data_IF_408666855631
#
_entry.id   IF_408666855631
#
_cell.length_a   1.000
_cell.length_b   1.000
_cell.length_c   1.000
_cell.angle_alpha   90.00
_cell.angle_beta   90.00
_cell.angle_gamma   90.00
#
_symmetry.space_group_name_H-M   'P 1'
#
loop_
_entity.id
_entity.type
_entity.pdbx_description
1 polymer ?
#
# COMPACT_ATOMS: atom_id res chain seq x y z
N UNK A 1 -47.25 -7.32 -18.74
CA UNK A 1 -46.49 -8.21 -18.85
C UNK A 1 -44.92 -8.14 -18.86
N UNK A 2 -44.18 -9.26 -18.23
CA UNK A 2 -42.34 -8.78 -17.77
C UNK A 2 -42.21 -7.80 -16.54
N UNK A 3 -42.61 -7.93 -15.45
CA UNK A 3 -41.17 -8.74 -14.77
C UNK A 3 -40.21 -7.23 -14.17
N UNK A 4 -40.00 -6.56 -13.09
CA UNK A 4 -39.01 -6.60 -12.34
C UNK A 4 -39.12 -6.38 -11.06
N UNK A 5 -39.25 -7.38 -10.39
CA UNK A 5 -39.28 -7.63 -8.67
C UNK A 5 -37.74 -7.84 -8.66
N UNK A 6 -37.34 -6.24 -7.95
CA UNK A 6 -35.74 -6.98 -7.41
C UNK A 6 -36.23 -6.26 -5.63
N UNK A 7 -36.38 -8.02 -5.26
CA UNK A 7 -36.21 -8.58 -3.94
C UNK A 7 -34.93 -7.48 -3.48
N UNK A 8 -34.97 -6.89 -2.57
CA UNK A 8 -33.31 -6.94 -1.30
C UNK A 8 -33.65 -8.18 -0.74
N UNK A 9 -32.52 -9.24 -0.83
CA UNK A 9 -32.28 -10.09 -0.97
C UNK A 9 -31.39 -9.81 0.61
N UNK A 10 -32.01 -9.61 1.13
CA UNK A 10 -30.92 -9.77 2.62
C UNK A 10 -30.70 -11.35 2.72
N UNK A 11 -29.42 -11.44 2.27
CA UNK A 11 -28.80 -12.99 2.58
C UNK A 11 -28.01 -13.11 3.73
N UNK A 12 -29.74 -13.31 4.23
CA UNK A 12 -29.03 -14.29 5.72
C UNK A 12 -27.89 -15.38 5.36
N UNK A 13 -26.80 -15.18 5.66
CA UNK A 13 -26.22 -16.26 5.56
C UNK A 13 -26.16 -17.20 7.43
N UNK A 14 -26.31 -18.27 6.98
CA UNK A 14 -27.03 -19.27 8.00
C UNK A 14 -26.04 -19.59 9.60
N UNK A 15 -26.69 -19.14 10.18
CA UNK A 15 -26.26 -19.28 11.60
C UNK A 15 -25.77 -20.84 12.05
N UNK A 16 -24.92 -20.96 12.43
CA UNK A 16 -24.20 -22.25 12.97
C UNK A 16 -23.59 -21.99 14.30
N UNK A 17 -24.79 -22.04 15.25
CA UNK A 17 -23.66 -21.96 16.42
C UNK A 17 -23.17 -21.23 17.57
N UNK A 18 -22.57 -19.72 16.95
CA UNK A 18 -21.74 -19.30 17.93
C UNK A 18 -22.54 -17.70 18.16
N UNK A 19 -22.77 -17.52 19.47
CA UNK A 19 -22.88 -16.89 20.29
C UNK A 19 -23.23 -15.03 19.63
N UNK A 20 -24.10 -14.43 20.54
CA UNK A 20 -24.96 -12.90 20.17
C UNK A 20 -23.88 -12.60 19.39
N UNK A 21 -23.54 -11.91 18.30
CA UNK A 21 -22.69 -10.92 17.35
C UNK A 21 -22.82 -9.45 18.46
N UNK A 22 -22.05 -9.30 19.50
CA UNK A 22 -21.88 -8.85 20.03
C UNK A 22 -20.83 -7.39 19.58
N UNK A 23 -21.15 -6.46 18.19
CA UNK A 23 -20.00 -5.24 18.25
C UNK A 23 -19.19 -4.55 19.34
N UNK A 24 -18.38 -4.41 19.00
CA UNK A 24 -17.46 -4.15 20.21
C UNK A 24 -17.36 -2.17 19.62
N UNK A 25 -18.02 -1.48 20.30
CA UNK A 25 -18.04 -0.06 19.91
C UNK A 25 -16.35 0.66 19.69
N UNK A 26 -15.93 0.53 19.11
CA UNK A 26 -14.12 0.47 18.86
C UNK A 26 -13.62 1.21 18.11
N UNK A 27 -14.09 1.98 17.54
CA UNK A 27 -14.34 3.52 16.03
C UNK A 27 -12.47 3.07 15.91
N UNK A 28 -11.51 2.65 16.26
CA UNK A 28 -10.21 2.56 16.00
C UNK A 28 -9.36 2.00 16.85
N UNK A 29 -8.51 1.11 16.90
CA UNK A 29 -7.13 1.12 16.76
C UNK A 29 -6.45 1.71 15.81
N UNK A 30 -6.19 2.59 16.28
CA UNK A 30 -5.89 3.86 15.79
C UNK A 30 -4.47 3.56 15.09
N UNK A 31 -4.45 3.06 13.64
CA UNK A 31 -3.09 2.80 12.78
C UNK A 31 -2.13 3.80 13.63
N UNK A 32 -0.88 3.44 13.15
CA UNK A 32 0.25 3.98 13.97
C UNK A 32 0.74 4.90 12.96
N UNK A 33 -0.13 5.20 11.41
CA UNK A 33 0.53 5.80 10.77
C UNK A 33 -0.61 6.55 10.07
N UNK A 34 -0.69 7.97 9.57
CA UNK A 34 -1.68 8.68 8.90
C UNK A 34 -1.12 8.97 7.58
N UNK A 35 -2.22 8.68 6.34
CA UNK A 35 -3.49 8.08 6.87
C UNK A 35 -3.88 6.57 6.69
N UNK A 36 -5.05 6.03 7.41
CA UNK A 36 -5.12 4.52 7.22
C UNK A 36 -5.57 4.19 5.10
N UNK A 37 -4.84 2.95 5.37
CA UNK A 37 -4.41 2.45 4.21
C UNK A 37 -5.83 2.06 3.60
N UNK A 38 -6.79 1.39 4.44
CA UNK A 38 -8.18 1.42 4.01
C UNK A 38 -9.25 1.22 5.35
N UNK A 39 -10.26 1.87 5.09
CA UNK A 39 -11.22 1.83 6.09
C UNK A 39 -12.12 0.36 6.55
N UNK A 40 -11.42 -0.34 6.84
CA UNK A 40 -11.69 -1.99 6.69
C UNK A 40 -11.41 -2.54 8.37
N UNK A 41 -10.69 -1.53 9.06
CA UNK A 41 -10.19 -1.89 10.61
C UNK A 41 -11.78 -1.32 11.24
N UNK A 42 -12.37 -0.72 10.84
CA UNK A 42 -13.50 -0.28 11.50
C UNK A 42 -14.58 -0.68 12.52
N UNK A 43 -14.48 -1.99 12.29
CA UNK A 43 -15.75 -3.01 12.48
C UNK A 43 -14.85 -4.16 13.23
N UNK A 44 -14.97 -4.32 14.15
CA UNK A 44 -14.55 -5.72 15.15
C UNK A 44 -15.48 -6.46 16.00
N UNK A 45 -15.18 -7.85 16.01
CA UNK A 45 -16.13 -8.79 16.89
C UNK A 45 -15.41 -9.10 17.73
N UNK A 46 -16.02 -9.44 18.98
CA UNK A 46 -15.51 -10.48 19.84
C UNK A 46 -15.46 -12.02 19.35
N UNK A 47 -14.43 -12.40 19.75
CA UNK A 47 -14.38 -14.15 19.61
C UNK A 47 -14.70 -14.81 21.21
N UNK A 48 -14.88 -15.93 21.10
CA UNK A 48 -14.94 -16.36 22.28
C UNK A 48 -15.96 -16.20 23.80
N UNK A 49 -15.64 -16.25 24.82
CA UNK A 49 -16.85 -16.12 25.51
C UNK A 49 -16.78 -14.73 26.27
N UNK A 50 -18.19 -14.41 25.83
CA UNK A 50 -19.02 -13.03 26.43
C UNK A 50 -18.27 -12.53 27.89
N UNK A 51 -18.25 -10.91 27.85
CA UNK A 51 -18.49 -10.20 28.70
C UNK A 51 -17.04 -10.03 29.31
N UNK A 52 -15.82 -9.90 28.35
CA UNK A 52 -14.25 -9.65 29.02
C UNK A 52 -13.39 -9.01 27.78
N UNK A 53 -14.25 -8.07 27.18
CA UNK A 53 -13.75 -6.91 26.34
C UNK A 53 -13.93 -6.02 26.40
N UNK A 54 -13.42 -4.78 26.52
CA UNK A 54 -13.98 -3.68 26.33
C UNK A 54 -12.90 -2.60 25.78
N UNK A 55 -13.63 -1.34 25.88
CA UNK A 55 -12.66 0.24 25.39
C UNK A 55 -12.14 0.31 26.66
N UNK A 56 -10.67 0.90 26.23
CA UNK A 56 -9.73 1.92 27.36
C UNK A 56 -9.85 3.23 26.74
N UNK A 57 -9.95 3.90 27.18
CA UNK A 57 -9.77 5.54 26.83
C UNK A 57 -8.62 6.40 27.44
N UNK A 58 -7.77 5.63 28.85
CA UNK A 58 -6.66 5.75 29.61
C UNK A 58 -5.27 5.17 29.24
N UNK A 59 -5.42 3.98 29.34
CA UNK A 59 -4.85 3.21 28.76
C UNK A 59 -4.59 2.89 26.82
N UNK A 60 -3.63 3.71 26.33
CA UNK A 60 -3.84 3.42 25.03
C UNK A 60 -2.14 3.86 23.95
N UNK A 61 -1.75 3.28 22.67
CA UNK A 61 -0.96 3.64 22.48
C UNK A 61 -1.07 4.68 21.74
N UNK A 62 -1.86 4.89 21.07
CA UNK A 62 -2.15 6.14 20.08
C UNK A 62 -3.41 6.47 20.04
N UNK A 63 -4.14 7.64 19.13
CA UNK A 63 -5.45 8.34 19.11
C UNK A 63 -5.90 7.95 20.24
N UNK A 64 -7.21 7.66 20.38
CA UNK A 64 -9.00 7.81 21.36
C UNK A 64 -8.57 6.36 22.75
N UNK A 65 -8.32 5.19 21.90
CA UNK A 65 -8.61 4.14 22.52
C UNK A 65 -7.65 3.18 22.28
N UNK A 66 -7.93 2.26 23.51
CA UNK A 66 -7.35 0.51 22.97
C UNK A 66 -8.50 -0.15 23.06
N UNK A 67 -8.32 -1.50 22.69
CA UNK A 67 -9.20 -2.77 23.25
C UNK A 67 -8.54 -3.25 24.97
N UNK A 68 -9.25 -3.61 25.52
CA UNK A 68 -8.92 -4.35 26.52
C UNK A 68 -9.40 -5.98 26.58
N UNK A 69 -8.36 -6.62 26.76
CA UNK A 69 -8.97 -8.26 26.92
C UNK A 69 -8.79 -7.79 28.70
N UNK A 70 -10.32 -8.58 29.54
CA UNK A 70 -9.75 -8.21 30.87
C UNK A 70 -10.11 -9.82 31.60
N UNK A 71 -8.86 -10.09 32.34
CA UNK A 71 -8.34 -11.59 32.67
C UNK A 71 -8.67 -12.65 31.77
N UNK A 72 -7.64 -12.50 30.81
CA UNK A 72 -7.47 -14.46 30.22
C UNK A 72 -7.96 -15.24 30.15
N UNK A 73 -8.32 -16.51 30.16
CA UNK A 73 -8.23 -17.29 30.30
C UNK A 73 -6.68 -18.19 29.85
N UNK A 74 -7.03 -19.38 30.24
CA UNK A 74 -5.58 -20.50 30.05
C UNK A 74 -5.58 -20.62 28.60
N UNK A 75 -7.00 -20.56 27.85
CA UNK A 75 -7.63 -20.63 26.24
C UNK A 75 -7.34 -19.42 25.39
N UNK A 76 -7.14 -19.32 24.20
CA UNK A 76 -6.79 -18.55 23.03
C UNK A 76 -8.29 -18.55 23.21
N UNK A 77 -9.39 -19.45 22.90
CA UNK A 77 -10.59 -19.14 22.83
C UNK A 77 -11.73 -19.03 23.68
N UNK A 78 -11.18 -18.24 24.48
CA UNK A 78 -11.79 -17.45 25.45
C UNK A 78 -12.22 -15.73 25.30
N UNK A 79 -10.68 -15.10 24.99
CA UNK A 79 -10.46 -13.70 24.67
C UNK A 79 -9.85 -13.51 23.54
N UNK A 80 -10.88 -13.14 22.62
CA UNK A 80 -10.13 -12.76 21.59
C UNK A 80 -10.95 -11.45 20.40
N UNK A 81 -10.60 -10.85 19.68
CA UNK A 81 -11.28 -10.28 18.39
C UNK A 81 -10.71 -10.33 17.14
N UNK A 82 -11.69 -10.06 16.14
CA UNK A 82 -11.46 -10.56 15.04
C UNK A 82 -12.34 -8.87 14.01
N UNK A 83 -11.25 -8.67 12.80
CA UNK A 83 -12.10 -7.56 11.94
C UNK A 83 -12.96 -7.87 11.37
N UNK A 84 -13.90 -7.28 10.61
CA UNK A 84 -14.21 -7.09 9.62
C UNK A 84 -13.64 -7.91 7.94
N UNK A 85 -14.13 -8.27 7.44
CA UNK A 85 -13.29 -8.88 6.06
C UNK A 85 -12.59 -7.65 5.25
N UNK A 86 -11.24 -7.86 5.36
CA UNK A 86 -10.04 -6.91 4.64
C UNK A 86 -10.01 -7.51 3.12
N UNK A 87 -9.75 -6.61 2.21
CA UNK A 87 -9.46 -6.92 0.70
C UNK A 87 -8.33 -6.89 0.98
N UNK A 88 -7.33 -7.99 -0.10
CA UNK A 88 -6.18 -8.56 -0.20
C UNK A 88 -5.95 -9.04 -1.62
N UNK A 89 -4.85 -9.03 -2.30
CA UNK A 89 -4.63 -9.76 -3.50
C UNK A 89 -4.07 -11.15 -3.38
N UNK A 90 -4.84 -11.64 -3.82
CA UNK A 90 -4.07 -13.66 -3.76
C UNK A 90 -2.20 -13.41 -4.27
N UNK A 91 -1.54 -14.03 -3.68
CA UNK A 91 -0.35 -14.46 -3.89
C UNK A 91 0.84 -12.96 -2.98
N UNK A 92 0.30 -12.26 -2.85
CA UNK A 92 0.71 -11.12 -1.63
C UNK A 92 1.65 -11.35 -0.65
N UNK A 93 2.72 -10.66 -0.70
CA UNK A 93 3.25 -10.90 1.01
C UNK A 93 2.50 -10.04 1.92
N UNK A 94 2.30 -10.50 2.99
CA UNK A 94 1.70 -9.81 4.39
C UNK A 94 2.28 -9.64 5.58
N UNK A 95 2.51 -8.58 6.34
CA UNK A 95 2.45 -8.70 7.56
C UNK A 95 1.44 -8.25 8.51
N UNK A 96 0.72 -8.45 9.37
CA UNK A 96 -0.05 -8.49 10.60
C UNK A 96 0.53 -8.49 11.95
N UNK A 97 0.29 -7.26 12.58
CA UNK A 97 0.90 -7.07 13.64
C UNK A 97 -0.20 -6.08 14.64
N UNK A 98 0.20 -5.91 15.91
CA UNK A 98 -0.58 -5.11 16.73
C UNK A 98 0.41 -4.80 18.28
N UNK A 99 0.19 -3.26 18.60
CA UNK A 99 1.19 -2.74 19.71
C UNK A 99 0.21 -3.69 20.99
N UNK A 100 0.68 -4.20 21.79
CA UNK A 100 -0.04 -5.17 23.10
C UNK A 100 1.10 -4.02 24.19
N UNK A 101 0.08 -4.23 25.58
CA UNK A 101 0.44 -3.75 27.00
C UNK A 101 -0.17 -4.41 27.63
N UNK A 102 0.46 -5.02 28.14
CA UNK A 102 0.13 -5.96 30.03
C UNK A 102 0.21 -4.74 31.19
N UNK A 103 -1.32 -5.30 32.08
CA UNK A 103 -1.24 -4.93 32.99
C UNK A 103 -1.30 -5.56 34.31
N UNK A 104 -0.37 -5.92 35.17
CA UNK A 104 -0.19 -5.96 36.42
C UNK A 104 -1.69 -5.84 37.26
N UNK A 105 -2.57 -6.22 37.28
CA UNK A 105 -3.68 -5.90 38.61
C UNK A 105 -3.51 -6.69 39.82
N UNK A 106 -2.81 -7.83 39.70
CA UNK A 106 -2.85 -7.84 41.47
C UNK A 106 -1.51 -7.16 42.21
N UNK A 107 -0.37 -6.23 41.30
CA UNK A 107 0.66 -6.16 42.07
C UNK A 107 1.38 -7.19 42.45
N UNK A 108 1.19 -8.31 42.07
CA UNK A 108 1.60 -9.88 42.77
C UNK A 108 3.21 -9.90 41.90
N UNK A 109 3.55 -9.24 41.07
CA UNK A 109 4.49 -9.05 40.00
C UNK A 109 4.91 -10.74 39.47
N UNK A 110 4.02 -11.01 38.82
CA UNK A 110 4.09 -12.35 38.44
C UNK A 110 4.93 -12.45 37.15
N UNK A 111 5.04 -13.47 36.65
CA UNK A 111 6.61 -13.65 35.96
C UNK A 111 5.30 -13.32 34.31
N UNK A 112 5.80 -11.83 33.90
CA UNK A 112 4.93 -11.54 32.26
C UNK A 112 4.86 -12.51 31.02
N UNK A 113 5.81 -13.43 31.40
CA UNK A 113 5.75 -14.62 30.10
C UNK A 113 4.78 -15.68 30.31
N UNK A 114 3.94 -15.53 31.40
CA UNK A 114 2.79 -16.22 31.28
C UNK A 114 1.52 -15.96 30.86
N UNK A 115 1.43 -14.27 30.31
CA UNK A 115 0.59 -13.83 29.37
C UNK A 115 0.74 -13.49 28.14
N UNK A 116 0.03 -13.95 26.74
CA UNK A 116 0.28 -13.84 25.50
C UNK A 116 -0.43 -13.86 24.67
N UNK A 117 -0.32 -13.00 23.28
CA UNK A 117 -0.65 -12.22 22.38
C UNK A 117 -1.02 -13.35 21.06
N UNK A 118 -1.83 -13.51 20.56
CA UNK A 118 -1.77 -14.65 19.32
C UNK A 118 -2.30 -13.66 18.48
N UNK A 119 -1.68 -13.00 17.33
CA UNK A 119 -1.91 -12.45 15.81
C UNK A 119 -1.88 -13.68 14.69
N UNK A 120 -2.98 -13.29 14.11
CA UNK A 120 -3.00 -14.28 13.24
C UNK A 120 -4.07 -13.65 11.82
N UNK A 121 -3.93 -14.02 10.30
CA UNK A 121 -4.86 -13.74 9.47
C UNK A 121 -5.47 -14.83 8.89
N UNK A 122 -6.78 -14.74 8.78
CA UNK A 122 -7.55 -16.10 8.05
C UNK A 122 -7.62 -15.89 6.38
N UNK A 123 -7.59 -16.16 5.58
CA UNK A 123 -7.89 -16.22 3.86
C UNK A 123 -9.21 -16.66 3.46
N UNK A 124 -10.17 -16.13 2.78
CA UNK A 124 -10.88 -16.14 1.96
C UNK A 124 -10.84 -15.73 0.53
N UNK A 125 -11.57 -16.89 -0.61
CA UNK A 125 -11.35 -16.73 -1.69
C UNK A 125 -12.90 -15.40 -1.53
N UNK A 126 -13.06 -15.20 -3.18
CA UNK A 126 -14.16 -14.47 -3.65
C UNK A 126 -15.82 -14.87 -3.22
N UNK A 127 -15.57 -16.04 -3.12
CA UNK A 127 -17.23 -17.12 -2.75
C UNK A 127 -17.07 -16.53 -0.98
N UNK A 128 -15.95 -16.62 -0.10
CA UNK A 128 -16.06 -16.51 0.79
C UNK A 128 -15.68 -17.86 1.92
N UNK A 129 -15.08 -18.50 1.30
CA UNK A 129 -14.83 -19.77 1.62
C UNK A 129 -13.56 -19.88 2.04
N UNK A 130 -12.88 -20.44 3.40
CA UNK A 130 -11.59 -20.05 3.90
C UNK A 130 -10.52 -20.56 2.70
N UNK A 131 -9.52 -20.10 2.14
CA UNK A 131 -8.57 -20.17 1.41
C UNK A 131 -7.14 -20.77 2.27
N UNK A 132 -6.47 -22.02 1.37
CA UNK A 132 -5.46 -22.84 1.77
C UNK A 132 -4.64 -22.94 0.64
N UNK A 133 -3.08 -23.34 0.97
CA UNK A 133 -2.91 -23.58 2.31
C UNK A 133 -2.41 -22.14 3.33
N UNK A 134 -3.35 -22.33 4.62
CA UNK A 134 -3.04 -20.62 5.22
C UNK A 134 -1.84 -21.15 6.04
N UNK A 135 -1.03 -19.59 6.20
CA UNK A 135 0.51 -19.43 6.57
C UNK A 135 0.36 -19.34 7.61
N UNK A 136 -0.51 -19.31 8.62
CA UNK A 136 -0.56 -18.89 9.97
C UNK A 136 0.51 -19.30 11.26
N UNK A 137 0.46 -18.54 12.30
CA UNK A 137 1.40 -18.48 13.31
C UNK A 137 0.28 -19.95 13.78
N UNK A 138 1.31 -21.11 14.71
CA UNK A 138 0.52 -22.17 15.24
C UNK A 138 -0.04 -21.82 16.88
N UNK A 139 1.13 -20.93 17.20
CA UNK A 139 0.75 -20.22 18.25
C UNK A 139 0.93 -18.67 18.76
N UNK A 140 0.89 -17.77 20.26
CA UNK A 140 1.19 -16.62 19.67
C UNK A 140 2.72 -16.17 20.30
N UNK A 141 2.67 -15.48 21.25
CA UNK A 141 4.00 -14.98 21.29
C UNK A 141 3.74 -14.28 22.92
N UNK A 142 4.33 -14.52 24.12
CA UNK A 142 4.51 -14.00 25.48
C UNK A 142 4.80 -13.02 25.41
N UNK A 143 4.33 -11.73 26.75
CA UNK A 143 4.74 -10.85 26.94
C UNK A 143 6.09 -10.88 27.23
N UNK A 144 7.12 -9.92 27.26
CA UNK A 144 8.47 -10.23 28.24
C UNK A 144 8.76 -9.19 29.08
N UNK A 145 7.36 -8.01 29.82
CA UNK A 145 7.42 -7.03 30.36
C UNK A 145 6.32 -6.81 30.76
N UNK A 146 5.72 -5.76 31.87
CA UNK A 146 4.95 -5.49 32.28
C UNK A 146 4.73 -3.90 31.77
N UNK A 147 3.90 -2.99 31.78
CA UNK A 147 3.38 -1.39 32.06
C UNK A 147 4.48 -1.22 30.86
N UNK A 148 4.77 -1.62 29.53
CA UNK A 148 5.20 -1.18 28.58
C UNK A 148 4.58 -2.06 27.16
N UNK A 149 4.25 -0.68 26.05
CA UNK A 149 3.56 -1.39 25.08
C UNK A 149 4.53 -2.05 23.62
N UNK A 150 4.78 -2.89 23.44
CA UNK A 150 5.64 -3.65 22.70
C UNK A 150 4.62 -4.39 21.42
N UNK A 151 5.48 -4.81 20.28
CA UNK A 151 4.49 -4.79 19.03
C UNK A 151 4.51 -6.51 19.10
N UNK A 152 4.02 -6.74 18.67
CA UNK A 152 2.97 -7.92 18.58
C UNK A 152 3.03 -8.35 16.85
N UNK A 153 3.71 -8.79 15.77
CA UNK A 153 3.49 -9.29 14.62
C UNK A 153 3.62 -10.72 14.31
N UNK A 154 3.37 -10.89 13.58
CA UNK A 154 3.41 -12.23 12.31
C UNK A 154 4.83 -12.26 11.94
N UNK A 155 5.42 -13.30 11.18
CA UNK A 155 6.53 -13.29 10.04
C UNK A 155 5.99 -12.93 8.54
N UNK A 156 6.49 -12.51 7.63
CA UNK A 156 6.34 -12.43 6.61
C UNK A 156 4.99 -13.71 6.30
N UNK A 157 3.81 -13.59 5.53
CA UNK A 157 3.11 -14.42 5.50
C UNK A 157 2.84 -14.17 3.28
N UNK A 158 2.82 -15.08 2.83
CA UNK A 158 1.93 -15.44 1.69
C UNK A 158 0.21 -15.73 1.78
N UNK A 159 -0.23 -14.71 1.11
CA UNK A 159 -1.87 -15.04 0.78
C UNK A 159 -2.00 -15.91 -0.71
N UNK A 160 -2.94 -17.28 0.01
CA UNK A 160 -2.87 -18.27 -1.11
C UNK A 160 -3.81 -17.50 -2.46
N UNK A 161 -3.33 -17.87 -3.38
CA UNK A 161 -3.24 -17.04 -5.00
C UNK A 161 -4.74 -17.19 -5.18
N UNK A 162 -5.60 -17.55 -4.47
CA UNK A 162 -7.33 -17.29 -4.52
C UNK A 162 -7.51 -16.26 -3.67
N UNK A 163 -6.90 -16.32 -2.48
CA UNK A 163 -7.52 -14.72 -1.58
C UNK A 163 -8.23 -13.94 -1.48
N UNK A 164 -8.96 -13.00 -1.85
CA UNK A 164 -9.86 -12.37 -1.71
C UNK A 164 -10.19 -11.23 -0.82
N UNK A 165 -10.31 -12.13 0.09
CA UNK A 165 -10.75 -11.30 1.89
C UNK A 165 -9.53 -11.87 2.52
N UNK A 166 -9.72 -10.73 3.63
CA UNK A 166 -8.80 -11.79 4.93
C UNK A 166 -9.22 -11.22 5.91
N UNK A 167 -9.56 -11.81 7.21
CA UNK A 167 -9.62 -12.15 8.75
C UNK A 167 -8.83 -11.66 9.99
N UNK A 168 -8.43 -10.51 10.35
CA UNK A 168 -7.31 -10.39 11.23
C UNK A 168 -7.59 -10.94 13.17
N UNK A 169 -7.13 -11.96 13.34
CA UNK A 169 -7.34 -12.35 14.66
C UNK A 169 -6.67 -11.81 15.88
N UNK A 170 -7.01 -11.42 16.79
CA UNK A 170 -6.16 -11.22 17.88
C UNK A 170 -6.39 -11.68 19.16
N UNK A 171 -5.76 -13.20 19.76
CA UNK A 171 -6.50 -12.91 21.16
C UNK A 171 -5.20 -13.44 21.88
N UNK A 172 -5.77 -14.00 23.39
CA UNK A 172 -4.96 -14.01 24.47
C UNK A 172 -5.04 -14.60 25.40
N UNK A 173 -4.20 -15.16 26.05
CA UNK A 173 -4.35 -16.37 27.14
C UNK A 173 -3.61 -15.69 28.30
N UNK A 174 -3.63 -16.80 29.81
CA UNK A 174 -2.44 -17.08 30.46
C UNK A 174 -1.91 -18.11 30.92
N UNK A 175 -1.04 -18.83 30.84
CA UNK A 175 -0.43 -20.37 31.32
C UNK A 175 -1.04 -20.76 33.05
N UNK A 176 -1.01 -19.42 33.50
CA UNK A 176 -1.48 -19.52 34.74
C UNK A 176 -2.69 -18.31 34.63
N UNK A 177 -4.14 -18.76 35.71
CA UNK A 177 -4.65 -16.88 35.57
C UNK A 177 -4.17 -16.81 36.90
N UNK A 178 -3.36 -14.95 36.47
CA UNK A 178 -2.77 -14.36 37.53
C UNK A 178 -3.98 -13.32 37.38
N UNK A 179 -4.88 -12.86 36.50
CA UNK A 179 -6.20 -12.32 36.14
C UNK A 179 -5.50 -11.01 35.51
N UNK A 180 -4.57 -11.13 34.65
CA UNK A 180 -3.47 -9.97 33.96
C UNK A 180 -4.68 -9.35 33.11
N UNK A 181 -4.72 -8.28 32.69
CA UNK A 181 -5.36 -7.54 31.45
C UNK A 181 -4.15 -7.38 30.43
N UNK A 182 -4.59 -7.35 29.13
CA UNK A 182 -3.71 -7.16 28.46
C UNK A 182 -4.89 -6.34 27.42
N UNK A 183 -4.34 -4.68 26.98
CA UNK A 183 -4.68 -4.28 25.73
C UNK A 183 -3.46 -4.14 24.95
N UNK A 184 -4.31 -3.76 23.63
CA UNK A 184 -3.60 -3.77 22.16
C UNK A 184 -4.52 -2.59 21.41
N UNK A 185 -3.77 -2.06 20.93
CA UNK A 185 -3.97 -0.84 19.92
C UNK A 185 -3.31 -0.81 18.90
N UNK A 186 -2.85 0.29 17.66
CA UNK A 186 -2.98 0.32 16.74
C UNK A 186 -2.45 -1.33 16.00
N UNK A 187 -3.36 -1.72 15.08
CA UNK A 187 -3.15 -2.81 14.69
C UNK A 187 -3.02 -2.38 13.31
N UNK A 188 -2.02 -3.45 12.49
CA UNK A 188 -1.66 -3.34 10.96
C UNK A 188 -1.72 -4.57 10.77
N UNK A 189 -1.93 -4.36 9.24
CA UNK A 189 -1.78 -5.51 8.15
C UNK A 189 -0.99 -4.39 6.99
N UNK A 190 -0.12 -4.76 6.83
CA UNK A 190 1.08 -4.59 5.93
C UNK A 190 0.73 -5.43 4.71
N UNK A 191 0.45 -5.08 3.46
CA UNK A 191 0.89 -5.23 2.61
C UNK A 191 2.26 -5.17 2.21
N UNK A 192 3.47 -6.55 1.99
CA UNK A 192 5.12 -5.96 1.92
C UNK A 192 4.57 -5.65 0.20
N UNK A 193 4.51 -4.77 -0.67
CA UNK A 193 4.43 -4.51 -1.68
C UNK A 193 5.89 -5.36 -2.08
N UNK A 194 5.20 -6.48 -3.20
CA UNK A 194 7.00 -7.74 -3.44
C UNK A 194 8.05 -6.74 -4.05
N UNK A 195 8.79 -7.02 -3.51
CA UNK A 195 10.29 -6.35 -3.09
C UNK A 195 10.37 -6.30 -4.82
N UNK A 196 10.05 -4.92 -5.24
CA UNK A 196 10.25 -4.35 -6.45
C UNK A 196 11.63 -4.66 -7.06
N UNK A 197 10.86 -5.58 -8.35
CA UNK A 197 12.03 -5.95 -8.98
C UNK A 197 12.79 -4.58 -10.80
N UNK A 198 13.95 -5.33 -11.14
CA UNK A 198 14.18 -4.13 -12.16
C UNK A 198 13.15 -4.48 -12.91
N UNK A 199 12.64 -3.24 -13.47
CA UNK A 199 11.73 -3.03 -14.73
C UNK A 199 10.31 -3.13 -14.66
N UNK A 200 9.47 -3.03 -12.92
CA UNK A 200 8.62 -2.48 -12.49
C UNK A 200 8.61 -1.54 -12.23
N UNK A 201 8.82 -0.50 -12.26
CA UNK A 201 9.17 0.38 -13.06
C UNK A 201 9.96 1.11 -14.22
N UNK A 202 9.72 2.20 -14.96
CA UNK A 202 11.19 2.05 -16.23
C UNK A 202 11.25 3.29 -16.16
N UNK A 203 11.97 3.47 -16.49
CA UNK A 203 11.98 5.78 -17.62
C UNK A 203 11.96 5.46 -18.75
N UNK A 204 10.44 6.04 -18.92
CA UNK A 204 9.50 5.72 -20.16
C UNK A 204 10.25 6.73 -21.26
N UNK A 205 9.91 8.31 -20.97
CA UNK A 205 10.34 9.43 -21.87
C UNK A 205 11.15 10.15 -21.00
N UNK A 206 12.08 11.04 -21.89
CA UNK A 206 13.01 11.71 -21.31
C UNK A 206 12.69 13.29 -22.30
N UNK A 207 12.44 14.46 -22.25
CA UNK A 207 12.31 15.85 -22.87
C UNK A 207 13.81 16.51 -22.71
N UNK A 208 14.80 15.72 -22.61
CA UNK A 208 16.07 16.37 -22.05
C UNK A 208 16.47 17.70 -22.75
N UNK A 209 15.99 18.20 -23.89
CA UNK A 209 16.41 19.65 -24.03
C UNK A 209 15.55 20.69 -24.35
N UNK A 210 14.58 20.19 -23.36
CA UNK A 210 13.58 21.32 -22.58
C UNK A 210 12.64 20.93 -23.99
N UNK A 211 11.13 22.45 -24.04
CA UNK A 211 10.41 22.42 -24.85
C UNK A 211 10.56 23.41 -26.14
N UNK A 212 9.57 23.50 -27.41
CA UNK A 212 9.87 24.42 -27.89
C UNK A 212 9.65 25.81 -27.19
N UNK A 213 9.63 26.19 -26.20
CA UNK A 213 8.70 27.35 -25.33
C UNK A 213 10.35 28.03 -24.45
N UNK A 214 10.77 27.05 -24.10
CA UNK A 214 11.92 27.12 -23.52
C UNK A 214 13.04 26.00 -23.14
N UNK A 215 14.57 26.15 -23.52
CA UNK A 215 15.05 24.52 -22.94
C UNK A 215 15.19 24.31 -21.76
N UNK A 216 14.94 24.94 -20.91
CA UNK A 216 14.79 24.79 -19.40
C UNK A 216 13.50 23.84 -19.00
N UNK A 217 12.63 24.12 -19.78
CA UNK A 217 11.27 22.94 -19.64
C UNK A 217 11.74 21.82 -19.98
N UNK A 218 12.26 21.10 -19.12
CA UNK A 218 12.32 19.70 -19.21
C UNK A 218 11.85 18.69 -18.32
N UNK A 219 11.31 17.67 -18.68
CA UNK A 219 10.34 16.46 -17.90
C UNK A 219 11.09 15.11 -18.17
N UNK A 220 10.89 14.26 -16.95
CA UNK A 220 10.70 13.07 -16.99
C UNK A 220 9.92 12.03 -16.43
N UNK A 221 9.24 11.10 -17.43
CA UNK A 221 7.93 10.24 -17.64
C UNK A 221 9.19 8.89 -16.85
N UNK A 222 8.08 8.02 -15.30
CA UNK A 222 8.03 6.98 -15.72
C UNK A 222 6.88 6.32 -15.58
N UNK A 223 7.19 5.08 -16.13
CA UNK A 223 6.11 4.21 -16.18
C UNK A 223 5.85 2.79 -15.32
N UNK A 224 4.73 2.56 -14.72
CA UNK A 224 4.85 1.37 -14.46
C UNK A 224 4.56 -0.43 -15.48
N UNK A 225 4.85 -0.85 -15.34
CA UNK A 225 5.14 -1.90 -16.47
C UNK A 225 3.95 -3.22 -15.52
N UNK A 226 3.54 -2.97 -14.60
CA UNK A 226 2.94 -4.20 -13.32
C UNK A 226 1.09 -3.48 -13.27
N UNK A 227 0.49 -4.78 -12.81
CA UNK A 227 -0.79 -4.39 -12.54
C UNK A 227 -1.30 -3.98 -11.22
N UNK A 228 -0.51 -3.78 -10.87
CA UNK A 228 -0.61 -2.84 -9.45
C UNK A 228 0.09 -1.50 -9.33
N UNK A 229 -0.56 -0.74 -7.92
CA UNK A 229 -0.02 0.42 -8.01
C UNK A 229 1.19 0.47 -6.89
N UNK A 230 2.42 1.43 -7.13
CA UNK A 230 3.98 1.35 -6.44
C UNK A 230 3.98 2.68 -6.14
N UNK A 231 4.27 2.79 -4.23
CA UNK A 231 4.70 3.83 -4.17
C UNK A 231 6.14 4.33 -4.26
N UNK A 232 6.11 5.31 -4.59
CA UNK A 232 7.24 5.66 -5.18
C UNK A 232 8.19 6.91 -4.42
N UNK A 233 7.39 6.90 -3.12
CA UNK A 233 7.56 7.85 -1.87
C UNK A 233 8.93 6.85 -0.94
N UNK A 234 10.12 7.66 -1.24
CA UNK A 234 11.69 7.43 -0.83
C UNK A 234 12.54 6.80 -2.04
N UNK A 235 11.78 7.04 -2.92
CA UNK A 235 12.71 5.92 -4.20
C UNK A 235 13.67 7.52 -4.54
N UNK A 236 14.56 7.34 -5.63
CA UNK A 236 15.26 8.42 -6.36
C UNK A 236 15.45 7.90 -7.75
N UNK A 237 15.21 9.68 -8.41
CA UNK A 237 16.12 9.15 -9.73
C UNK A 237 17.03 10.15 -9.86
N UNK A 238 18.15 9.64 -9.95
CA UNK A 238 19.50 10.35 -9.75
C UNK A 238 20.45 10.41 -11.21
N UNK A 239 21.15 11.46 -11.67
CA UNK A 239 22.20 11.33 -12.48
C UNK A 239 23.64 10.87 -11.75
N UNK A 240 24.35 10.20 -12.41
CA UNK A 240 25.07 9.60 -11.85
C UNK A 240 26.68 10.64 -11.39
N UNK A 241 26.77 11.77 -12.46
CA UNK A 241 27.31 13.08 -11.71
C UNK A 241 27.04 14.07 -10.84
N UNK A 242 25.26 13.50 -10.12
CA UNK A 242 25.08 14.70 -9.39
C UNK A 242 24.20 15.25 -9.45
N UNK A 243 23.73 15.74 -10.50
CA UNK A 243 22.66 16.74 -11.27
C UNK A 243 21.67 15.95 -12.32
N UNK A 244 20.32 15.88 -12.46
CA UNK A 244 19.26 15.90 -10.95
C UNK A 244 19.33 14.78 -10.36
N UNK A 245 19.30 15.11 -8.90
CA UNK A 245 19.12 14.05 -7.66
C UNK A 245 18.03 14.02 -7.22
N UNK A 246 17.05 13.12 -7.47
CA UNK A 246 15.31 13.87 -7.39
C UNK A 246 15.16 12.54 -6.40
N UNK A 247 14.40 13.00 -5.25
CA UNK A 247 13.31 12.29 -4.11
C UNK A 247 12.16 12.31 -4.53
N UNK A 248 11.84 10.70 -5.22
CA UNK A 248 10.24 10.75 -5.73
C UNK A 248 9.51 10.39 -4.31
N UNK A 249 8.19 10.74 -4.93
CA UNK A 249 7.01 11.08 -3.48
C UNK A 249 5.97 10.71 -4.60
N UNK A 250 4.64 9.48 -3.94
CA UNK A 250 3.33 9.70 -4.39
C UNK A 250 3.39 7.96 -4.61
N UNK A 251 2.46 7.82 -5.81
CA UNK A 251 2.07 6.63 -6.25
C UNK A 251 1.91 6.64 -7.97
N UNK A 252 2.54 5.74 -8.13
CA UNK A 252 2.06 5.51 -9.82
C UNK A 252 1.01 4.54 -9.59
N UNK A 253 0.21 4.28 -10.48
CA UNK A 253 -1.14 3.75 -10.56
C UNK A 253 -0.55 2.20 -11.49
N UNK A 254 -1.26 1.15 -11.61
CA UNK A 254 -1.06 0.21 -12.52
C UNK A 254 -0.99 0.82 -13.73
N UNK A 255 -0.16 -0.23 -14.38
CA UNK A 255 -0.02 0.91 -15.96
C UNK A 255 -0.19 1.73 -16.46
N UNK A 256 0.47 2.53 -15.20
CA UNK A 256 0.03 4.20 -15.18
C UNK A 256 1.41 5.20 -15.67
N UNK A 257 1.72 6.35 -15.74
CA UNK A 257 2.71 7.36 -16.21
C UNK A 257 2.45 8.28 -14.76
N UNK A 258 4.10 8.29 -14.35
CA UNK A 258 4.27 9.44 -13.96
C UNK A 258 5.26 10.41 -14.17
N UNK A 259 4.67 11.52 -14.11
CA UNK A 259 5.31 13.12 -14.87
C UNK A 259 6.10 13.34 -13.82
N UNK A 260 7.23 14.17 -14.29
CA UNK A 260 7.95 14.74 -13.96
C UNK A 260 8.82 15.95 -14.49
N UNK A 261 8.43 17.14 -13.93
CA UNK A 261 8.34 18.61 -14.55
C UNK A 261 9.50 19.70 -13.83
N UNK A 262 10.07 20.07 -14.47
CA UNK A 262 11.29 21.23 -14.25
C UNK A 262 11.17 22.50 -15.14
N UNK A 263 11.20 23.77 -14.54
CA UNK A 263 11.60 23.98 -12.97
C UNK A 263 10.07 24.14 -12.44
N UNK A 264 8.58 24.03 -13.05
CA UNK A 264 7.26 24.24 -12.43
C UNK A 264 6.42 23.77 -13.65
N UNK A 265 5.21 23.68 -13.13
CA UNK A 265 4.02 23.05 -13.49
C UNK A 265 3.45 23.47 -14.53
N UNK A 266 4.71 24.63 -15.67
CA UNK A 266 4.25 25.43 -16.72
C UNK A 266 5.21 24.73 -17.74
N UNK A 267 5.84 23.73 -17.63
CA UNK A 267 6.46 23.35 -18.38
C UNK A 267 5.75 22.24 -19.40
N UNK A 268 5.11 22.13 -19.49
CA UNK A 268 3.51 21.38 -20.03
C UNK A 268 2.13 21.77 -19.62
N UNK A 269 2.36 23.23 -20.44
CA UNK A 269 0.64 24.21 -19.40
C UNK A 269 -0.59 22.99 -19.80
N UNK A 270 -0.78 22.32 -20.41
CA UNK A 270 -1.91 21.26 -20.31
C UNK A 270 -1.69 20.00 -19.73
N UNK A 271 -0.87 19.53 -19.38
CA UNK A 271 -1.06 18.44 -18.71
C UNK A 271 0.03 18.37 -17.40
N UNK A 272 -0.62 18.58 -16.24
CA UNK A 272 -0.20 18.52 -14.84
C UNK A 272 1.07 17.69 -14.67
N UNK A 273 2.10 17.84 -13.99
CA UNK A 273 2.87 16.86 -13.42
C UNK A 273 2.82 16.36 -11.99
N UNK A 274 2.91 15.03 -11.76
CA UNK A 274 2.74 14.30 -10.54
C UNK A 274 3.62 15.22 -9.92
N UNK A 275 4.95 15.23 -10.16
CA UNK A 275 5.80 15.66 -9.41
C UNK A 275 7.17 17.22 -10.27
N UNK A 276 7.23 18.14 -8.99
CA UNK A 276 8.29 18.88 -9.55
C UNK A 276 9.86 18.72 -9.17
N UNK A 277 10.74 18.67 -9.65
CA UNK A 277 11.92 18.78 -9.60
C UNK A 277 13.05 19.69 -9.97
N UNK A 278 14.26 19.73 -9.61
CA UNK A 278 15.52 20.53 -10.09
C UNK A 278 16.73 19.97 -10.33
N UNK A 279 17.25 20.71 -10.71
CA UNK A 279 18.95 20.58 -11.67
C UNK A 279 18.78 20.11 -12.71
N UNK A 280 19.06 20.53 -14.36
CA UNK A 280 19.47 20.33 -15.32
C UNK A 280 19.57 19.00 -16.13
N UNK A 281 19.07 18.09 -16.84
CA UNK A 281 19.66 17.40 -17.88
C UNK A 281 20.86 18.38 -18.82
N UNK A 282 21.38 17.47 -18.98
CA UNK A 282 22.79 17.74 -19.92
C UNK A 282 22.53 17.60 -21.08
N UNK A 283 22.56 18.09 -22.04
CA UNK A 283 22.44 17.95 -23.76
C UNK A 283 23.13 16.72 -24.26
N UNK A 284 24.40 16.85 -23.47
CA UNK A 284 25.60 15.94 -23.91
C UNK A 284 25.54 14.54 -23.38
N UNK A 285 24.14 14.23 -22.80
CA UNK A 285 23.92 13.02 -22.06
C UNK A 285 24.14 13.14 -20.83
N UNK A 286 23.03 11.75 -20.48
CA UNK A 286 23.26 11.66 -18.83
C UNK A 286 23.45 9.93 -18.38
N UNK A 287 23.94 9.27 -17.50
CA UNK A 287 23.45 8.36 -16.65
C UNK A 287 22.60 8.30 -15.94
N UNK A 288 21.40 8.25 -15.93
CA UNK A 288 20.00 7.90 -15.10
C UNK A 288 19.93 6.85 -14.60
N UNK A 289 19.76 6.68 -13.09
CA UNK A 289 19.45 5.46 -12.25
C UNK A 289 17.80 5.72 -11.66
N UNK A 290 17.07 5.00 -11.16
CA UNK A 290 16.17 5.05 -10.48
C UNK A 290 16.42 3.96 -9.96
N UNK A 291 15.86 4.47 -8.56
CA UNK A 291 16.15 3.36 -7.12
C UNK A 291 15.32 3.00 -6.30
N UNK A 292 15.10 1.74 -5.45
CA UNK A 292 13.89 1.74 -4.88
C UNK A 292 14.69 2.09 -3.45
N UNK A 293 13.66 2.16 -2.10
CA UNK A 293 13.86 2.60 -0.75
C UNK A 293 15.23 1.37 -0.30
N UNK A 294 14.99 0.48 -1.17
CA UNK A 294 16.09 -0.16 -0.26
C UNK A 294 17.21 -0.60 -1.08
N UNK A 295 17.50 0.88 -2.06
CA UNK A 295 18.42 0.73 -2.96
C UNK A 295 18.74 0.01 -4.10
N UNK A 296 18.08 -0.89 -4.60
CA UNK A 296 17.37 -1.94 -5.15
C UNK A 296 17.80 -0.72 -6.84
N UNK A 297 18.32 -1.21 -7.68
CA UNK A 297 18.29 -0.66 -9.04
C UNK A 297 16.58 -1.07 -9.83
N UNK A 298 15.87 -0.53 -10.38
CA UNK A 298 14.80 -0.41 -10.53
C UNK A 298 14.96 -0.78 -12.46
N UNK A 299 15.29 0.57 -12.83
CA UNK A 299 15.75 0.95 -14.06
C UNK A 299 17.13 2.14 -14.34
N UNK A 300 17.29 1.80 -15.57
CA UNK A 300 18.26 2.98 -15.59
C UNK A 300 18.27 3.28 -17.33
N UNK A 301 19.13 4.69 -17.50
CA UNK A 301 19.23 5.14 -18.75
C UNK A 301 21.17 5.13 -18.77
N UNK A 302 21.63 4.62 -19.83
CA UNK A 302 22.75 4.23 -19.62
C UNK A 302 22.92 5.54 -20.83
N UNK A 303 24.47 6.31 -20.19
CA UNK A 303 25.24 7.12 -21.65
C UNK A 303 25.60 6.94 -22.43
N UNK A 304 25.08 7.00 -23.60
CA UNK A 304 25.75 6.69 -25.20
C UNK A 304 26.88 7.44 -25.45
N UNK A 305 27.63 6.96 -26.66
CA UNK A 305 29.18 7.22 -26.97
C UNK A 305 29.05 8.36 -27.50
N UNK A 306 27.58 8.81 -28.00
CA UNK A 306 27.73 10.49 -28.55
C UNK A 306 26.20 11.19 -27.68
N UNK A 307 25.99 10.83 -26.73
CA UNK A 307 24.91 11.89 -25.56
C UNK A 307 23.93 10.62 -25.41
N UNK A 308 22.45 11.63 -25.26
CA UNK A 308 21.14 10.84 -25.71
C UNK A 308 21.19 10.20 -26.37
N UNK A 309 20.52 9.04 -26.01
CA UNK A 309 20.62 7.88 -27.26
C UNK A 309 19.07 8.53 -28.15
N UNK A 310 18.70 9.20 -27.74
CA UNK A 310 17.48 9.22 -28.94
C UNK A 310 16.91 11.14 -28.55
N UNK A 311 16.08 11.20 -29.25
CA UNK A 311 15.58 12.91 -28.75
C UNK A 311 16.45 13.62 -29.93
N UNK A 312 15.88 15.11 -30.03
CA UNK A 312 16.27 15.96 -31.19
C UNK A 312 16.21 16.95 -30.74
N UNK A 313 16.89 18.71 -30.29
CA UNK A 313 17.29 19.43 -29.74
C UNK A 313 16.99 20.64 -30.66
N UNK A 314 16.93 20.03 -32.09
CA UNK A 314 16.65 21.28 -33.21
C UNK A 314 14.91 21.18 -33.79
N UNK A 315 14.59 19.97 -33.60
CA UNK A 315 12.91 19.23 -33.67
C UNK A 315 12.27 19.54 -32.45
N UNK A 316 12.78 19.19 -31.34
CA UNK A 316 12.20 18.95 -29.89
C UNK A 316 11.07 17.92 -29.86
N UNK A 317 11.96 16.53 -30.30
CA UNK A 317 11.71 15.20 -30.14
C UNK A 317 12.17 14.87 -29.20
N UNK A 318 11.39 14.46 -28.29
CA UNK A 318 11.52 13.80 -27.21
C UNK A 318 12.30 12.00 -27.09
N UNK A 319 13.26 11.81 -25.94
CA UNK A 319 13.25 10.77 -26.32
C UNK A 319 12.45 9.48 -25.73
N UNK A 320 12.02 8.65 -26.17
CA UNK A 320 10.93 7.55 -26.17
C UNK A 320 11.33 6.44 -25.96
N UNK A 321 11.08 5.23 -24.83
CA UNK A 321 11.24 3.66 -25.28
C UNK A 321 10.12 3.31 -25.54
N UNK A 322 10.70 2.74 -26.34
CA UNK A 322 9.61 1.96 -27.63
C UNK A 322 10.50 0.01 -27.85
N UNK A 323 9.95 -0.78 -27.44
CA UNK A 323 10.63 -2.16 -26.79
C UNK A 323 11.46 -2.04 -26.53
N UNK A 324 12.04 -1.42 -25.32
CA UNK A 324 13.77 -1.73 -24.71
C UNK A 324 14.54 -0.91 -25.91
N UNK A 325 14.18 -0.12 -26.51
CA UNK A 325 14.98 0.58 -27.48
C UNK A 325 14.63 2.09 -27.35
N UNK A 326 15.26 3.80 -27.59
CA UNK A 326 15.07 4.42 -27.46
C UNK A 326 15.49 5.22 -28.85
N UNK A 327 13.58 6.08 -28.83
CA UNK A 327 13.75 6.37 -30.44
C UNK A 327 13.54 8.05 -30.20
N UNK A 328 13.76 8.64 -30.87
CA UNK A 328 12.67 10.16 -31.07
C UNK A 328 11.34 9.47 -31.08
N UNK A 329 10.65 10.68 -30.38
CA UNK A 329 8.95 11.21 -30.49
C UNK A 329 8.47 11.02 -31.98
N UNK A 330 7.45 10.33 -32.30
CA UNK A 330 7.09 11.11 -33.16
C UNK A 330 6.61 12.35 -33.76
N UNK A 331 5.95 12.77 -32.69
CA UNK A 331 5.27 14.28 -32.59
C UNK A 331 6.55 15.41 -31.82
N UNK A 332 6.51 16.28 -31.89
CA UNK A 332 7.22 17.53 -31.20
C UNK A 332 6.54 17.95 -30.50
N UNK A 333 7.70 17.19 -28.93
CA UNK A 333 7.27 17.47 -27.74
C UNK A 333 6.68 16.40 -26.92
N UNK A 334 6.68 14.78 -27.72
CA UNK A 334 6.55 13.59 -27.38
C UNK A 334 5.47 13.24 -26.87
N UNK A 335 5.36 12.29 -26.00
CA UNK A 335 4.06 11.80 -25.66
C UNK A 335 3.57 12.18 -24.12
N UNK A 336 3.25 12.84 -23.04
CA UNK A 336 3.51 12.53 -21.79
C UNK A 336 2.20 12.00 -21.64
N UNK A 337 1.90 11.29 -20.58
CA UNK A 337 1.16 10.48 -20.34
C UNK A 337 0.59 9.82 -21.39
N UNK A 338 0.89 9.36 -22.31
CA UNK A 338 0.47 8.65 -23.43
C UNK A 338 1.19 6.74 -23.97
N UNK A 339 0.92 6.31 -24.49
CA UNK A 339 1.88 5.32 -25.14
C UNK A 339 2.61 5.83 -26.33
N UNK A 340 3.74 5.66 -25.97
CA UNK A 340 5.53 6.01 -26.73
C UNK A 340 4.77 5.31 -28.37
N UNK A 341 5.72 5.97 -29.35
CA UNK A 341 5.22 5.88 -30.72
C UNK A 341 3.87 6.16 -30.80
N UNK A 342 2.86 6.62 -30.13
CA UNK A 342 1.49 7.18 -31.07
C UNK A 342 1.51 8.10 -31.25
N UNK A 343 0.20 8.05 -32.50
CA UNK A 343 0.73 10.02 -33.24
C UNK A 343 -0.82 10.76 -32.43
N UNK A 344 -0.79 11.72 -32.04
CA UNK A 344 -2.28 12.36 -31.21
C UNK A 344 -3.08 12.77 -32.19
N UNK A 345 -4.08 11.67 -32.93
CA UNK A 345 -5.23 12.01 -33.35
C UNK A 345 -6.11 13.14 -33.10
N UNK A 346 -5.66 14.73 -33.53
CA UNK A 346 -7.04 15.92 -33.30
C UNK A 346 -7.74 15.08 -34.18
N UNK A 347 -9.09 14.74 -33.48
CA UNK A 347 -10.24 14.43 -34.08
C UNK A 347 -10.67 16.01 -34.38
N UNK A 348 -11.03 16.80 -35.02
CA UNK A 348 -11.78 18.44 -34.69
C UNK A 348 -12.98 18.07 -35.34
N UNK A 349 -13.91 17.70 -34.33
CA UNK A 349 -15.16 17.54 -34.75
C UNK A 349 -16.24 18.80 -35.25
N UNK A 350 -15.60 19.22 -36.37
CA UNK A 350 -16.08 20.67 -37.36
C UNK A 350 -17.95 20.59 -37.13
N UNK A 351 -18.61 19.55 -37.37
CA UNK A 351 -19.65 20.06 -37.42
C UNK A 351 -20.58 19.75 -35.97
N UNK A 352 -20.95 20.23 -35.62
CA UNK A 352 -22.52 20.90 -34.39
C UNK A 352 -23.48 21.02 -35.33
N UNK A 353 -24.43 19.94 -35.29
CA UNK A 353 -25.67 20.44 -35.90
C UNK A 353 -26.64 20.27 -34.81
N UNK A 354 -27.02 21.50 -34.36
CA UNK A 354 -28.13 21.28 -33.28
C UNK A 354 -29.66 20.99 -34.14
N UNK A 355 -29.79 19.65 -33.59
CA UNK A 355 -31.11 19.28 -33.93
C UNK A 355 -32.26 20.15 -32.68
N UNK A 356 -32.67 20.59 -33.77
CA UNK A 356 -34.06 21.59 -32.87
C UNK A 356 -35.42 20.64 -32.87
#
# INVERSE_FOLDING_TARGET
MKKLIFLISLLLIAYSSYGAIVPVENDSFETATNPPLDSSFDSWYEEGTPSGITSSTTQKHSGGRSCRFTNPTTSYSARGVKSFQINVTGGEIYKVGVWGYLKDENALAYDPNISWLWVSIEWFNSEGNPSTPSQNPSSGTAFSSFAIWTEFSTSNITAPSDAVYATVYIRCKETSNANNDIFVDAVFLEDSQQPTQPGDVVINEIAWMGTTTSATDEWIELYNTTDEEINLTGWTLNATDGMPEINLIGIIVANGYFLLERPDDDTLPTIPADQIYTGALGNEGENLELRDTSSTLIDSVDHFPEGWGAGDNETKQTMERIDSSWKNSIEVGGTPRQQNGSVTTIITITNWREIY
#
